data_IF_500320040125
#
_entry.id   IF_500320040125
#
_cell.length_a   1.000
_cell.length_b   1.000
_cell.length_c   1.000
_cell.angle_alpha   90.00
_cell.angle_beta   90.00
_cell.angle_gamma   90.00
#
_symmetry.space_group_name_H-M   'P 1'
#
loop_
_entity.id
_entity.type
_entity.pdbx_description
1 polymer ?
#
# COMPACT_ATOMS: atom_id res chain seq x y z
N UNK A 1 -21.87 -10.96 -3.00
CA UNK A 1 -20.70 -10.62 -1.88
C UNK A 1 -20.79 -9.45 -2.24
N UNK A 2 -20.29 -8.94 -1.02
CA UNK A 2 -20.26 -7.16 -0.87
C UNK A 2 -18.71 -7.07 -1.50
N UNK A 3 -18.24 -6.49 -3.05
CA UNK A 3 -17.96 -6.49 -3.40
C UNK A 3 -16.88 -4.87 -3.01
N UNK A 4 -16.73 -5.02 -1.93
CA UNK A 4 -16.02 -3.47 -1.58
C UNK A 4 -14.71 -3.81 -1.76
N UNK A 5 -14.07 -3.22 -2.50
CA UNK A 5 -12.50 -3.09 -2.85
C UNK A 5 -12.25 -1.90 -2.02
N UNK A 6 -10.47 -1.75 -1.40
CA UNK A 6 -9.81 -0.20 -1.07
C UNK A 6 -10.16 0.46 -2.39
N UNK A 7 -10.21 1.49 -1.66
CA UNK A 7 -9.43 2.70 -2.61
C UNK A 7 -8.52 3.92 -2.91
N UNK A 8 -7.52 3.39 -3.30
CA UNK A 8 -6.24 4.21 -2.86
C UNK A 8 -5.59 5.02 -4.11
N UNK A 9 -4.74 6.50 -4.01
CA UNK A 9 -4.01 6.62 -4.78
C UNK A 9 -2.34 6.42 -5.40
N UNK A 10 -1.62 6.03 -5.67
CA UNK A 10 -0.37 6.42 -5.76
C UNK A 10 0.17 7.71 -5.75
N UNK A 11 1.28 8.22 -5.08
CA UNK A 11 1.11 9.28 -4.39
C UNK A 11 2.85 9.62 -5.05
N UNK A 12 3.94 8.57 -4.71
CA UNK A 12 5.29 8.31 -5.09
C UNK A 12 5.41 7.20 -6.05
N UNK A 13 5.73 7.17 -7.16
CA UNK A 13 6.30 5.57 -7.93
C UNK A 13 7.65 6.31 -8.78
N UNK A 14 8.82 5.65 -8.33
CA UNK A 14 10.05 5.70 -9.29
C UNK A 14 9.85 5.01 -10.68
N UNK A 15 9.24 3.84 -10.49
CA UNK A 15 8.82 3.29 -12.07
C UNK A 15 10.34 2.05 -11.99
N UNK A 16 11.38 2.15 -11.86
CA UNK A 16 12.27 1.61 -11.29
C UNK A 16 12.45 0.56 -10.54
N UNK A 17 11.64 1.11 -9.39
CA UNK A 17 12.01 0.38 -8.17
C UNK A 17 12.88 0.48 -7.15
N UNK A 18 13.88 1.94 -7.64
CA UNK A 18 15.03 2.32 -6.51
C UNK A 18 14.60 2.64 -5.11
N UNK A 19 12.95 3.78 -5.45
CA UNK A 19 12.37 3.95 -4.36
C UNK A 19 11.19 3.34 -4.11
N UNK A 20 10.58 3.08 -2.56
CA UNK A 20 9.61 2.48 -2.13
C UNK A 20 8.03 3.16 -2.87
N UNK A 21 7.35 2.06 -3.51
CA UNK A 21 6.21 2.46 -3.60
C UNK A 21 5.24 3.31 -3.03
N UNK A 22 4.76 4.34 -2.99
CA UNK A 22 3.84 4.95 -1.56
C UNK A 22 2.55 5.26 -2.45
N UNK A 23 1.45 4.61 -1.63
CA UNK A 23 -0.11 4.68 -1.66
C UNK A 23 -0.87 5.50 -0.22
N UNK A 24 -2.14 6.21 -1.07
CA UNK A 24 -2.59 6.32 -0.07
C UNK A 24 -3.88 6.03 0.35
N UNK A 25 -4.89 5.88 1.35
CA UNK A 25 -5.72 5.27 1.66
C UNK A 25 -6.76 6.47 1.65
N UNK A 26 -7.84 6.87 0.78
CA UNK A 26 -8.70 7.75 0.28
C UNK A 26 -9.96 7.21 1.08
N UNK A 27 -10.31 6.05 1.11
CA UNK A 27 -12.02 5.88 1.47
C UNK A 27 -12.82 6.48 0.23
N UNK A 28 -14.32 6.57 0.80
CA UNK A 28 -15.06 6.80 2.43
C UNK A 28 -15.15 5.77 2.40
N UNK A 29 -14.72 5.18 3.90
CA UNK A 29 -14.73 3.82 4.52
C UNK A 29 -16.06 2.99 5.11
N UNK A 30 -17.08 3.65 5.11
CA UNK A 30 -18.39 3.64 5.51
C UNK A 30 -18.54 2.79 4.22
N UNK A 31 -18.34 2.84 2.88
CA UNK A 31 -18.93 2.51 1.34
C UNK A 31 -17.81 1.06 0.73
N UNK A 32 -16.16 1.60 1.16
CA UNK A 32 -15.13 1.01 0.94
C UNK A 32 -14.11 0.25 2.04
N UNK A 33 -13.61 -0.63 1.73
CA UNK A 33 -12.42 -1.25 2.60
C UNK A 33 -11.49 -0.09 2.95
N UNK A 34 -10.67 -0.17 3.96
CA UNK A 34 -9.22 0.92 4.29
C UNK A 34 -8.41 -0.39 3.58
N UNK A 35 -7.57 0.35 2.91
CA UNK A 35 -6.07 -0.56 2.47
C UNK A 35 -5.87 -1.53 3.40
N UNK A 36 -5.77 -0.97 5.20
CA UNK A 36 -5.23 -2.23 5.73
C UNK A 36 -6.36 -3.56 5.80
N UNK A 37 -7.77 -3.22 5.64
CA UNK A 37 -8.24 -3.97 5.87
C UNK A 37 -8.38 -4.99 4.55
N UNK A 38 -7.95 -4.71 2.91
CA UNK A 38 -7.90 -5.20 1.72
C UNK A 38 -6.66 -5.35 1.39
N UNK A 39 -5.55 -5.75 2.10
CA UNK A 39 -4.19 -5.56 1.73
C UNK A 39 -3.91 -6.67 0.95
N UNK A 40 -4.69 -7.64 0.86
CA UNK A 40 -3.89 -8.70 0.15
C UNK A 40 -4.38 -8.14 -1.60
N UNK A 41 -5.39 -7.50 -1.71
CA UNK A 41 -6.36 -7.14 -2.97
C UNK A 41 -5.25 -5.96 -3.58
N UNK A 42 -4.70 -5.38 -2.66
CA UNK A 42 -4.36 -3.90 -2.96
C UNK A 42 -3.05 -4.67 -3.51
N UNK A 43 -1.95 -5.68 -2.57
CA UNK A 43 -0.79 -5.76 -3.21
C UNK A 43 -1.14 -6.77 -4.56
N UNK A 44 -1.93 -7.33 -4.73
CA UNK A 44 -2.18 -8.53 -5.97
C UNK A 44 -2.24 -7.57 -7.06
N UNK A 45 -3.01 -6.40 -6.89
CA UNK A 45 -3.30 -5.59 -7.87
C UNK A 45 -1.95 -4.89 -8.55
N UNK A 46 -0.87 -4.39 -7.74
CA UNK A 46 0.23 -3.24 -8.31
C UNK A 46 1.11 -4.19 -8.32
N UNK A 47 0.84 -5.36 -7.73
CA UNK A 47 2.08 -6.39 -8.58
C UNK A 47 1.67 -6.94 -10.25
N UNK A 48 0.29 -6.71 -10.05
CA UNK A 48 -0.45 -7.15 -11.55
C UNK A 48 -0.34 -5.96 -12.57
N UNK A 49 -0.23 -4.84 -12.19
CA UNK A 49 -0.45 -3.76 -12.74
C UNK A 49 1.16 -3.56 -13.51
N UNK A 50 2.42 -4.04 -12.65
CA UNK A 50 3.68 -3.81 -12.63
C UNK A 50 4.43 -2.80 -12.11
N UNK A 51 3.29 -1.85 -11.24
CA UNK A 51 3.57 -0.97 -10.41
C UNK A 51 4.54 -1.19 -9.28
N UNK A 52 4.23 -2.09 -8.08
CA UNK A 52 4.99 -2.75 -7.31
C UNK A 52 6.02 -3.55 -8.00
N UNK A 53 7.21 -3.53 -7.93
CA UNK A 53 8.49 -4.28 -8.74
C UNK A 53 8.76 -5.57 -7.84
N UNK A 54 9.46 -6.41 -7.84
CA UNK A 54 9.72 -7.68 -7.16
C UNK A 54 11.03 -7.19 -6.23
N UNK A 55 10.77 -7.15 -4.72
CA UNK A 55 11.61 -6.41 -3.73
C UNK A 55 11.79 -4.95 -3.23
N UNK A 56 10.86 -4.55 -4.40
CA UNK A 56 10.52 -3.15 -4.17
C UNK A 56 9.44 -2.82 -2.43
N UNK A 57 10.23 -2.01 -1.68
CA UNK A 57 9.03 -2.10 -0.56
C UNK A 57 7.76 -1.05 -1.18
N UNK A 58 6.56 -1.56 -0.08
CA UNK A 58 5.27 -0.37 -0.14
C UNK A 58 4.85 0.20 0.77
N UNK A 59 4.81 0.99 0.75
CA UNK A 59 4.14 2.12 1.85
C UNK A 59 2.96 2.42 1.62
N UNK A 60 2.25 3.01 2.71
CA UNK A 60 1.32 3.60 2.18
C UNK A 60 0.80 4.06 3.78
N UNK A 61 0.12 5.39 3.36
CA UNK A 61 -0.55 6.23 3.88
C UNK A 61 -2.05 6.03 4.66
N UNK A 62 -2.35 5.39 5.58
CA UNK A 62 -3.32 4.94 6.27
C UNK A 62 -4.74 5.49 6.13
N UNK A 63 -5.89 5.52 7.04
CA UNK A 63 -6.76 6.87 7.38
C UNK A 63 -6.33 7.17 8.27
N UNK A 64 -5.69 7.36 9.20
CA UNK A 64 -5.20 8.66 9.97
C UNK A 64 -3.87 9.47 9.58
N UNK A 65 -3.34 8.65 8.10
CA UNK A 65 -2.50 9.78 7.78
C UNK A 65 -1.23 9.06 8.18
N UNK A 66 -0.73 8.08 8.96
CA UNK A 66 -0.36 7.88 9.34
C UNK A 66 0.61 6.35 7.89
N UNK A 67 2.02 6.75 7.97
CA UNK A 67 3.01 6.28 6.85
C UNK A 67 3.35 4.63 7.98
N UNK A 68 2.59 3.37 7.23
CA UNK A 68 3.33 2.08 7.29
C UNK A 68 3.73 1.53 6.40
N UNK A 69 4.39 0.15 6.67
CA UNK A 69 5.24 -0.70 5.57
C UNK A 69 3.83 -1.86 5.22
N UNK A 70 3.30 -1.86 4.09
CA UNK A 70 2.59 -3.44 3.82
C UNK A 70 3.97 -4.43 2.93
N UNK A 71 4.24 -5.45 3.78
CA UNK A 71 5.20 -5.90 3.98
C UNK A 71 4.99 -7.12 2.60
N UNK A 72 5.61 -7.02 1.86
CA UNK A 72 5.50 -8.24 0.66
C UNK A 72 6.23 -8.51 -0.31
N UNK A 73 6.33 -9.90 0.11
CA UNK A 73 6.84 -11.38 0.21
C UNK A 73 6.45 -12.43 -1.23
N UNK A 74 7.44 -12.01 -1.94
CA UNK A 74 7.21 -13.09 -3.67
C UNK A 74 5.92 -12.62 -4.21
N UNK A 75 5.90 -11.13 -4.31
CA UNK A 75 4.61 -10.74 -4.90
C UNK A 75 3.10 -10.90 -4.05
N UNK A 76 3.48 -11.51 -2.75
CA UNK A 76 1.94 -11.41 -1.75
C UNK A 76 2.53 -10.77 -0.63
N UNK A 77 1.33 -9.97 -0.17
CA UNK A 77 0.92 -9.49 0.98
C UNK A 77 1.61 -10.65 2.23
N UNK A 78 1.97 -10.00 3.11
CA UNK A 78 3.16 -11.09 4.02
C UNK A 78 3.06 -10.48 5.64
N UNK A 79 2.64 -9.05 5.51
CA UNK A 79 2.20 -8.70 6.68
C UNK A 79 2.45 -6.81 7.15
N UNK A 80 2.54 -6.44 8.02
CA UNK A 80 2.65 -4.93 8.23
C UNK A 80 3.86 -4.69 8.77
N UNK A 81 4.39 -4.02 8.58
CA UNK A 81 5.94 -3.00 9.47
C UNK A 81 5.85 -1.48 9.70
N UNK A 82 6.09 -1.09 10.94
CA UNK A 82 6.49 0.52 10.91
C UNK A 82 6.94 0.79 9.81
N UNK A 83 6.35 2.16 9.27
CA UNK A 83 7.10 2.67 8.03
C UNK A 83 8.18 3.30 8.62
N UNK A 84 9.14 4.05 7.80
CA UNK A 84 10.68 4.79 8.29
C UNK A 84 9.99 5.64 9.36
N UNK A 85 10.93 5.82 10.44
CA UNK A 85 10.79 6.53 11.47
C UNK A 85 10.36 7.79 10.25
N UNK A 86 9.73 8.96 10.86
CA UNK A 86 9.50 9.92 10.24
C UNK A 86 10.30 10.62 11.13
N UNK A 87 12.03 11.09 10.83
CA UNK A 87 13.19 11.93 11.16
C UNK A 87 12.82 13.05 11.77
N UNK A 88 11.90 13.31 12.96
CA UNK A 88 11.56 14.84 13.73
C UNK A 88 13.11 15.07 13.99
N UNK A 89 13.68 15.51 13.60
CA UNK A 89 14.48 16.85 13.56
C UNK A 89 14.10 17.71 14.41
#
# INVERSE_FOLDING_TARGET
>A
MNDRSAQYVIVEDSFDGSEPLVIRDVGPWDKHLTVTNDAESVVKELVRSSHLLPGQRLLCYDSDNQLDELVVKDGKFAGFAPGPASEVA
#
